data_IF_590667586784
#
_entry.id   IF_590667586784
#
_cell.length_a   1.000
_cell.length_b   1.000
_cell.length_c   1.000
_cell.angle_alpha   90.00
_cell.angle_beta   90.00
_cell.angle_gamma   90.00
#
_symmetry.space_group_name_H-M   'P 1'
#
loop_
_entity.id
_entity.type
_entity.pdbx_description
1 polymer ?
#
# COMPACT_ATOMS: atom_id res chain seq x y z
N UNK A 1 -12.77 -9.78 -18.86
CA UNK A 1 -13.91 -7.96 -18.55
C UNK A 1 -13.11 -7.23 -16.92
N UNK A 2 -12.71 -5.76 -16.89
CA UNK A 2 -12.61 -5.38 -15.85
C UNK A 2 -11.53 -4.69 -16.07
N UNK A 3 -11.15 -4.25 -17.06
CA UNK A 3 -9.98 -3.12 -17.36
C UNK A 3 -10.28 -1.86 -16.30
N UNK A 4 -11.57 -1.23 -16.55
CA UNK A 4 -12.23 -0.32 -16.17
C UNK A 4 -13.36 -0.66 -15.05
N UNK A 5 -13.48 0.56 -14.66
CA UNK A 5 -14.73 0.94 -13.80
C UNK A 5 -15.83 1.46 -13.99
N UNK A 6 -16.19 1.98 -15.26
CA UNK A 6 -17.18 2.52 -15.94
C UNK A 6 -18.74 1.59 -15.50
N UNK A 7 -19.78 2.87 -15.54
CA UNK A 7 -20.76 1.87 -15.47
C UNK A 7 -21.03 1.72 -17.25
N UNK A 8 -22.17 0.84 -17.52
CA UNK A 8 -22.19 0.00 -18.64
C UNK A 8 -22.54 0.80 -19.58
N UNK A 9 -23.45 2.20 -19.22
CA UNK A 9 -23.79 3.03 -20.12
C UNK A 9 -22.62 4.34 -20.62
N UNK A 10 -21.30 4.23 -19.90
CA UNK A 10 -20.55 5.11 -20.10
C UNK A 10 -19.75 4.83 -20.91
N UNK A 11 -18.85 5.67 -22.07
CA UNK A 11 -17.99 5.14 -22.63
C UNK A 11 -16.47 4.78 -21.88
N UNK A 12 -15.59 4.18 -21.68
CA UNK A 12 -14.41 4.12 -21.35
C UNK A 12 -13.34 4.97 -22.44
N UNK A 13 -12.49 5.95 -21.90
CA UNK A 13 -11.47 6.93 -22.88
C UNK A 13 -10.38 6.75 -22.00
N UNK A 14 -9.06 5.69 -22.79
CA UNK A 14 -7.69 6.29 -21.99
C UNK A 14 -7.00 7.48 -21.80
N UNK A 15 -6.59 8.04 -21.15
CA UNK A 15 -5.55 8.91 -20.73
C UNK A 15 -4.33 8.52 -20.27
N UNK A 16 -3.28 9.35 -20.32
CA UNK A 16 -1.77 9.12 -20.25
C UNK A 16 -1.96 8.86 -18.77
N UNK A 17 -1.59 7.83 -18.53
CA UNK A 17 -1.51 7.24 -16.84
C UNK A 17 -2.53 6.65 -16.62
N UNK A 18 -3.67 6.66 -17.20
CA UNK A 18 -5.19 5.85 -16.63
C UNK A 18 -6.34 6.15 -17.81
N UNK A 19 -7.45 5.99 -17.29
CA UNK A 19 -8.87 5.95 -17.96
C UNK A 19 -9.71 6.96 -17.00
N UNK A 20 -10.62 7.58 -18.24
CA UNK A 20 -12.09 8.31 -17.61
C UNK A 20 -13.09 7.72 -18.27
N UNK A 21 -14.43 8.01 -17.86
CA UNK A 21 -15.56 7.42 -18.56
C UNK A 21 -16.59 8.60 -18.51
N UNK A 22 -16.84 8.58 -20.11
CA UNK A 22 -17.63 9.89 -20.70
C UNK A 22 -18.99 9.45 -20.96
N UNK A 23 -19.90 10.41 -20.56
CA UNK A 23 -21.18 10.29 -21.57
C UNK A 23 -21.58 11.22 -22.34
N UNK A 24 -21.54 10.74 -23.70
CA UNK A 24 -21.77 10.93 -24.99
C UNK A 24 -23.52 11.45 -25.26
N UNK A 25 -24.46 10.66 -25.21
CA UNK A 25 -25.46 10.47 -24.76
C UNK A 25 -26.60 10.46 -23.45
N UNK A 26 -27.90 10.98 -23.36
CA UNK A 26 -28.38 10.38 -22.05
C UNK A 26 -29.46 9.12 -22.74
N UNK A 27 -30.40 8.16 -21.58
CA UNK A 27 -29.63 8.65 -20.32
C UNK A 27 -28.35 7.76 -20.61
N UNK A 28 -26.98 8.15 -19.50
CA UNK A 28 -25.87 7.73 -18.96
C UNK A 28 -25.79 7.94 -17.44
N UNK A 29 -25.12 7.14 -16.29
CA UNK A 29 -24.66 6.85 -15.15
C UNK A 29 -23.42 7.45 -15.09
N UNK A 30 -22.98 7.72 -14.24
CA UNK A 30 -21.46 7.67 -14.13
C UNK A 30 -21.05 7.27 -12.86
N UNK A 31 -21.96 6.12 -12.46
CA UNK A 31 -21.58 4.95 -11.37
C UNK A 31 -21.17 4.27 -11.86
N UNK A 32 -19.79 3.49 -10.91
CA UNK A 32 -19.07 2.86 -10.95
C UNK A 32 -19.43 1.65 -11.00
N UNK A 33 -19.37 0.32 -12.02
CA UNK A 33 -18.93 -0.74 -11.99
C UNK A 33 -17.57 -1.58 -11.31
N UNK A 34 -17.99 -2.15 -10.36
CA UNK A 34 -17.71 -2.35 -9.21
C UNK A 34 -17.51 -4.42 -8.92
N UNK A 35 -17.10 -4.93 -9.15
CA UNK A 35 -16.91 -6.80 -8.90
C UNK A 35 -18.31 -7.20 -9.31
N UNK A 36 -19.09 -6.61 -10.27
CA UNK A 36 -20.33 -6.90 -10.84
C UNK A 36 -21.36 -6.10 -10.15
N UNK A 37 -21.30 -5.12 -8.93
CA UNK A 37 -21.77 -4.00 -8.62
C UNK A 37 -22.13 -2.91 -8.68
N UNK A 38 -23.19 -2.37 -9.19
CA UNK A 38 -23.64 -1.01 -9.30
C UNK A 38 -23.38 0.33 -8.30
N UNK A 39 -22.24 0.88 -8.09
CA UNK A 39 -21.56 2.09 -6.88
C UNK A 39 -22.30 3.18 -7.51
N UNK A 40 -22.72 3.90 -6.57
CA UNK A 40 -23.12 5.38 -6.69
C UNK A 40 -21.46 6.22 -6.93
N UNK A 41 -22.00 7.33 -8.07
CA UNK A 41 -20.72 8.15 -7.90
C UNK A 41 -20.92 8.55 -6.34
N UNK A 42 -19.93 9.43 -6.09
CA UNK A 42 -19.49 9.50 -4.71
C UNK A 42 -19.19 9.14 -3.69
N UNK A 43 -19.69 7.75 -3.75
CA UNK A 43 -20.00 6.95 -2.70
C UNK A 43 -18.49 6.34 -2.33
N UNK A 44 -18.59 5.97 -1.27
CA UNK A 44 -17.24 5.40 -0.25
C UNK A 44 -17.58 4.00 0.19
N UNK A 45 -16.31 3.26 0.24
CA UNK A 45 -17.03 1.86 0.89
C UNK A 45 -15.70 1.38 1.28
N UNK A 46 -15.65 0.21 2.18
CA UNK A 46 -14.68 -0.33 2.70
C UNK A 46 -14.45 -1.86 1.54
N UNK A 47 -13.48 -2.17 1.23
CA UNK A 47 -13.63 -3.73 0.54
C UNK A 47 -14.02 -5.11 1.59
N UNK A 48 -13.96 -6.18 1.48
CA UNK A 48 -14.18 -7.09 2.18
C UNK A 48 -12.44 -7.46 3.18
N UNK A 49 -12.60 -7.30 3.86
CA UNK A 49 -11.79 -7.44 5.01
C UNK A 49 -11.05 -5.88 5.75
N UNK A 50 -11.77 -4.98 4.80
CA UNK A 50 -11.21 -3.45 5.51
C UNK A 50 -10.00 -2.79 5.55
N UNK A 51 -9.16 -4.04 5.02
CA UNK A 51 -7.24 -3.18 4.55
C UNK A 51 -7.86 -2.41 3.99
N UNK A 52 -8.82 -1.90 2.92
CA UNK A 52 -8.74 -0.60 1.91
C UNK A 52 -10.36 -0.31 1.99
N UNK A 53 -9.82 1.28 1.45
CA UNK A 53 -11.25 1.33 1.22
C UNK A 53 -11.09 2.44 -0.09
N UNK A 54 -12.43 2.52 -0.64
CA UNK A 54 -12.81 2.60 -2.07
C UNK A 54 -12.83 3.93 -2.14
N UNK A 55 -13.10 4.57 -3.23
CA UNK A 55 -14.19 5.46 -3.00
C UNK A 55 -14.51 5.86 -4.78
N UNK A 56 -15.95 5.85 -5.51
CA UNK A 56 -16.58 6.22 -6.64
C UNK A 56 -16.42 7.86 -7.27
N UNK A 57 -15.62 8.07 -8.11
CA UNK A 57 -15.51 9.43 -8.75
C UNK A 57 -15.67 9.21 -10.29
N UNK A 58 -16.54 9.99 -10.86
CA UNK A 58 -16.95 9.97 -12.23
C UNK A 58 -16.71 8.64 -12.82
N UNK A 59 -17.49 7.71 -12.77
CA UNK A 59 -17.33 6.46 -12.87
C UNK A 59 -15.92 5.53 -12.83
N UNK A 60 -15.00 6.08 -12.39
CA UNK A 60 -13.63 5.34 -12.01
C UNK A 60 -13.98 5.19 -10.48
N UNK A 61 -13.67 3.89 -9.96
CA UNK A 61 -13.41 3.27 -8.62
C UNK A 61 -11.98 3.74 -8.19
N UNK A 62 -11.38 4.24 -7.41
CA UNK A 62 -10.21 4.37 -6.82
C UNK A 62 -10.05 3.76 -5.11
N UNK A 63 -9.28 2.58 -4.49
CA UNK A 63 -8.49 2.09 -3.46
C UNK A 63 -7.40 2.12 -3.15
N UNK A 64 -7.50 2.51 -1.73
CA UNK A 64 -6.05 2.98 -1.28
C UNK A 64 -6.25 1.79 0.00
N UNK A 65 -4.76 1.88 1.05
CA UNK A 65 -4.82 1.18 2.27
C UNK A 65 -5.53 2.09 3.09
N UNK A 66 -6.27 1.28 3.86
CA UNK A 66 -7.19 2.37 5.21
C UNK A 66 -5.64 2.16 5.94
N UNK A 67 -5.90 3.01 6.78
CA UNK A 67 -4.77 4.07 8.09
C UNK A 67 -4.87 2.66 9.05
N UNK A 68 -4.10 2.58 9.44
CA UNK A 68 -3.47 1.43 10.55
C UNK A 68 -3.69 3.05 12.29
N UNK A 69 -3.67 2.27 13.19
CA UNK A 69 -3.88 3.40 14.00
C UNK A 69 -2.27 3.69 14.59
N UNK A 70 -1.40 2.54 14.63
CA UNK A 70 -0.02 3.38 14.84
C UNK A 70 0.61 3.99 14.04
N UNK A 71 0.11 3.95 13.00
CA UNK A 71 1.10 4.77 11.77
C UNK A 71 0.18 6.19 12.60
N UNK A 72 -1.09 6.52 12.50
CA UNK A 72 -1.36 7.96 12.65
C UNK A 72 -0.43 8.70 13.82
N UNK A 73 -0.78 7.78 15.22
CA UNK A 73 0.28 7.87 16.43
C UNK A 73 1.67 8.15 16.57
N UNK A 74 2.29 7.90 15.57
CA UNK A 74 3.67 8.18 15.75
C UNK A 74 3.73 9.23 14.57
N UNK A 75 4.13 10.46 15.86
CA UNK A 75 4.50 11.85 14.80
C UNK A 75 6.19 11.63 13.86
N UNK A 76 6.33 10.56 13.99
CA UNK A 76 8.13 10.27 13.35
C UNK A 76 7.79 10.73 11.82
N UNK A 77 7.11 10.17 10.50
CA UNK A 77 7.21 10.07 9.37
C UNK A 77 6.20 10.09 8.07
N UNK A 78 4.91 10.08 8.98
CA UNK A 78 3.44 10.01 7.78
C UNK A 78 3.07 11.16 7.11
N UNK A 79 2.84 11.79 6.16
CA UNK A 79 1.94 12.79 5.27
C UNK A 79 1.21 13.23 5.87
N UNK A 80 0.61 14.65 6.39
CA UNK A 80 -0.56 14.76 7.33
C UNK A 80 -1.39 14.44 6.58
N UNK A 81 -2.19 13.06 7.46
CA UNK A 81 -3.04 12.95 7.51
C UNK A 81 -3.92 13.69 8.03
N UNK A 82 -4.76 14.61 7.49
CA UNK A 82 -5.32 15.55 7.96
C UNK A 82 -6.49 14.44 9.11
N UNK A 83 -6.82 14.78 10.30
CA UNK A 83 -7.94 13.65 10.85
C UNK A 83 -9.11 14.29 10.71
N UNK A 84 -9.80 14.00 9.28
CA UNK A 84 -11.02 14.28 9.02
C UNK A 84 -11.66 12.93 10.33
N UNK A 85 -12.77 12.88 10.76
CA UNK A 85 -13.61 12.33 11.50
C UNK A 85 -14.26 10.96 10.61
N UNK A 86 -13.97 11.12 9.08
CA UNK A 86 -14.18 10.34 8.16
C UNK A 86 -13.21 8.90 7.87
N UNK A 87 -12.45 9.23 8.47
CA UNK A 87 -11.24 8.12 8.18
C UNK A 87 -11.39 6.37 8.33
N UNK A 88 -11.96 5.64 7.41
CA UNK A 88 -11.85 4.52 7.38
C UNK A 88 -10.13 3.56 8.16
N UNK A 89 -10.83 3.08 9.27
CA UNK A 89 -9.87 2.32 10.23
C UNK A 89 -9.25 1.44 9.52
N UNK A 90 -8.28 0.80 9.48
CA UNK A 90 -8.09 -1.15 9.48
C UNK A 90 -7.95 -1.67 10.52
N UNK A 91 -8.78 -2.84 10.36
CA UNK A 91 -8.59 -4.18 11.03
C UNK A 91 -7.11 -4.14 11.59
N UNK A 92 -6.92 -4.60 13.12
CA UNK A 92 -5.17 -4.83 13.60
C UNK A 92 -4.78 -6.43 12.76
N UNK A 93 -5.85 -7.02 12.03
CA UNK A 93 -5.28 -7.93 10.82
C UNK A 93 -4.77 -7.69 9.31
N UNK A 94 -5.09 -6.75 9.20
CA UNK A 94 -4.19 -5.97 8.18
C UNK A 94 -3.19 -5.13 8.47
N UNK A 95 -2.65 -5.00 9.70
CA UNK A 95 -1.96 -3.84 10.52
C UNK A 95 -1.07 -4.63 11.19
N UNK A 96 -0.10 -5.82 10.90
CA UNK A 96 1.02 -6.63 11.73
C UNK A 96 1.77 -5.89 11.81
N UNK A 97 2.50 -4.67 10.93
CA UNK A 97 3.24 -3.91 11.74
C UNK A 97 3.12 -2.66 13.07
N UNK A 98 1.64 -2.97 13.53
CA UNK A 98 1.35 -2.47 14.69
C UNK A 98 1.40 -3.58 16.08
N UNK A 99 1.43 -5.04 15.24
CA UNK A 99 1.13 -5.88 16.59
C UNK A 99 2.65 -6.44 16.80
N UNK A 100 3.30 -5.95 18.40
CA UNK A 100 4.41 -6.04 18.82
C UNK A 100 4.85 -7.81 18.08
N UNK A 101 3.86 -8.70 18.51
CA UNK A 101 4.71 -9.89 18.53
C UNK A 101 5.05 -10.17 16.51
N UNK A 102 4.73 -9.68 15.85
CA UNK A 102 5.37 -9.54 14.50
C UNK A 102 6.72 -8.45 14.72
N UNK A 103 6.91 -7.76 15.56
CA UNK A 103 8.31 -7.52 15.26
C UNK A 103 9.51 -8.08 16.14
N UNK A 104 10.72 -7.64 15.03
CA UNK A 104 11.80 -8.28 15.13
C UNK A 104 12.63 -7.59 15.92
N UNK A 105 13.79 -8.49 17.09
CA UNK A 105 14.79 -7.68 17.40
C UNK A 105 15.63 -7.83 16.36
N UNK A 106 16.79 -7.25 16.76
CA UNK A 106 18.28 -7.03 16.14
C UNK A 106 19.29 -8.56 16.91
N UNK A 107 19.60 -9.17 15.50
CA UNK A 107 20.49 -10.75 15.99
C UNK A 107 21.51 -10.06 17.11
N UNK A 108 22.21 -8.97 17.18
CA UNK A 108 23.21 -8.84 18.24
C UNK A 108 22.26 -7.80 19.40
N UNK A 109 22.41 -6.86 18.59
CA UNK A 109 21.94 -5.19 19.76
C UNK A 109 20.24 -5.71 20.46
N UNK A 110 19.92 -6.81 21.07
CA UNK A 110 18.39 -7.43 21.53
C UNK A 110 17.57 -6.08 22.05
N UNK A 111 18.17 -5.01 22.51
CA UNK A 111 17.61 -3.76 22.79
C UNK A 111 16.80 -3.08 21.61
N UNK A 112 17.12 -3.08 20.60
CA UNK A 112 16.78 -2.40 19.39
C UNK A 112 15.69 -3.39 18.87
N UNK A 113 14.56 -3.55 18.38
CA UNK A 113 13.30 -3.63 18.22
C UNK A 113 12.81 -3.33 16.64
N UNK A 114 12.47 -3.91 15.46
CA UNK A 114 12.19 -3.38 14.35
C UNK A 114 10.66 -3.82 13.38
N UNK A 115 10.20 -3.02 13.01
CA UNK A 115 8.21 -3.00 13.23
C UNK A 115 8.36 -4.28 11.50
N UNK A 116 7.04 -4.95 11.68
CA UNK A 116 7.75 -5.90 10.58
C UNK A 116 7.44 -4.75 9.30
N UNK A 117 7.71 -5.52 8.36
CA UNK A 117 8.01 -4.62 7.01
C UNK A 117 9.22 -3.34 6.62
N UNK A 118 10.03 -3.45 8.57
CA UNK A 118 11.34 -2.24 8.29
C UNK A 118 12.79 -3.31 7.90
N UNK A 119 13.50 -2.62 7.77
CA UNK A 119 14.69 -3.07 6.62
C UNK A 119 16.21 -2.39 7.45
N UNK A 120 16.90 -3.37 7.51
CA UNK A 120 18.20 -2.53 8.57
C UNK A 120 19.50 -3.07 7.26
N UNK A 121 20.41 -2.22 7.39
CA UNK A 121 21.78 -2.77 7.20
C UNK A 121 22.76 -3.54 8.05
N UNK A 122 23.38 -4.72 8.01
CA UNK A 122 24.06 -5.39 9.31
C UNK A 122 24.84 -6.04 8.27
N UNK A 123 26.15 -6.14 8.72
CA UNK A 123 27.30 -6.87 8.42
C UNK A 123 27.34 -7.02 6.67
N UNK A 124 27.05 -5.94 5.95
CA UNK A 124 26.67 -5.47 4.54
C UNK A 124 25.66 -6.12 3.66
N UNK A 125 24.90 -7.20 4.65
CA UNK A 125 23.87 -7.66 4.26
C UNK A 125 21.79 -6.41 4.32
N UNK A 126 21.43 -6.68 3.70
CA UNK A 126 20.22 -5.67 3.92
C UNK A 126 19.15 -7.14 4.95
N UNK A 127 18.99 -6.49 6.02
CA UNK A 127 18.26 -7.28 6.39
C UNK A 127 16.47 -6.84 6.41
N UNK A 128 15.42 -7.90 6.80
CA UNK A 128 14.57 -7.31 6.54
C UNK A 128 13.18 -8.07 7.80
N UNK A 129 11.96 -7.35 8.35
CA UNK A 129 11.41 -7.72 9.23
C UNK A 129 10.17 -7.91 8.70
N UNK A 130 9.70 -9.62 8.61
CA UNK A 130 8.27 -9.78 8.22
C UNK A 130 8.19 -10.98 9.41
N UNK A 131 6.54 -10.69 9.52
CA UNK A 131 5.79 -10.84 10.29
C UNK A 131 6.67 -11.87 11.89
N UNK A 132 7.63 -10.92 12.55
CA UNK A 132 8.42 -11.77 13.44
C UNK A 132 9.65 -12.35 13.07
N UNK A 133 9.69 -12.58 11.65
CA UNK A 133 11.04 -13.89 11.23
C UNK A 133 11.93 -11.93 10.41
N UNK A 134 13.05 -13.00 10.72
CA UNK A 134 14.37 -11.98 10.31
C UNK A 134 14.96 -12.41 9.31
N UNK A 135 15.34 -12.27 8.26
CA UNK A 135 15.51 -12.58 7.20
C UNK A 135 16.70 -11.64 6.33
N UNK A 136 17.86 -12.34 6.35
CA UNK A 136 19.08 -11.44 5.80
C UNK A 136 19.71 -11.75 4.53
N UNK A 137 19.87 -10.85 3.63
CA UNK A 137 20.34 -11.19 2.24
C UNK A 137 21.69 -10.18 1.75
N UNK A 138 22.67 -10.72 1.12
CA UNK A 138 23.62 -9.80 0.21
C UNK A 138 22.57 -8.82 -0.91
N UNK A 139 22.77 -7.87 -1.25
CA UNK A 139 22.60 -6.99 -2.14
C UNK A 139 22.82 -6.93 -3.01
N UNK A 140 22.17 -6.92 -4.09
CA UNK A 140 22.14 -7.43 -5.70
C UNK A 140 23.31 -5.74 -6.12
N UNK A 141 24.46 -5.97 -6.17
CA UNK A 141 24.82 -5.14 -6.37
C UNK A 141 25.69 -5.08 -7.96
N UNK A 142 25.26 -3.85 -8.71
CA UNK A 142 25.65 -3.89 -10.06
C UNK A 142 27.24 -3.20 -9.81
N UNK A 143 28.04 -2.81 -10.37
CA UNK A 143 29.59 -3.38 -10.46
C UNK A 143 30.33 -1.92 -9.90
N UNK A 144 29.41 -0.65 -9.66
CA UNK A 144 29.93 0.81 -9.63
C UNK A 144 29.36 1.47 -8.36
N UNK A 145 28.60 1.12 -7.14
CA UNK A 145 28.69 1.43 -5.98
C UNK A 145 29.09 0.60 -4.53
N UNK A 146 30.10 1.94 -4.34
CA UNK A 146 30.46 1.97 -2.73
C UNK A 146 30.06 0.70 -1.55
N UNK A 147 31.34 0.54 -1.18
CA UNK A 147 31.54 -0.14 0.58
C UNK A 147 30.94 -1.46 0.85
N UNK A 148 30.04 -2.23 0.12
CA UNK A 148 30.00 -3.72 1.01
C UNK A 148 30.39 -4.47 -0.71
N UNK A 149 29.76 -4.07 -1.89
CA UNK A 149 30.42 -4.78 -2.97
C UNK A 149 31.92 -4.39 -3.73
N UNK A 150 32.59 -4.83 -2.86
CA UNK A 150 34.11 -5.01 -3.14
C UNK A 150 34.80 -6.39 -2.89
N UNK A 151 34.09 -7.35 -3.79
CA UNK A 151 34.44 -8.95 -3.33
C UNK A 151 36.16 -8.60 -4.55
N UNK A 152 37.23 -8.45 -3.35
CA UNK A 152 38.35 -8.99 -4.03
C UNK A 152 38.87 -10.06 -3.63
N UNK A 153 38.72 -11.36 -4.10
CA UNK A 153 39.15 -12.08 -4.37
C UNK A 153 40.18 -12.29 -5.24
N UNK A 154 41.71 -11.89 -4.81
CA UNK A 154 42.96 -11.90 -5.51
C UNK A 154 43.82 -12.34 -4.81
N UNK A 155 43.82 -13.06 -4.52
CA UNK A 155 45.50 -14.20 -4.10
C UNK A 155 45.85 -15.20 -3.51
#
# INVERSE_FOLDING_TARGET
EGFHTCHPSARCVNIDGGFRCECDAQPCELSCSWRGQIVSDGARWAEDGGCRVCSCAAGVASCRRAACVCDITDNSTALPVSVDASLSLAPSSCCPHCDARYHCRHQEMHHVTFRSGERWLYQCQICECLLGEVDCWEPECEEAAGGCCMGTGAD
#
